data_IF_422323742139
#
_entry.id   IF_422323742139
#
_cell.length_a   1.000
_cell.length_b   1.000
_cell.length_c   1.000
_cell.angle_alpha   90.00
_cell.angle_beta   90.00
_cell.angle_gamma   90.00
#
_symmetry.space_group_name_H-M   'P 1'
#
loop_
_entity.id
_entity.type
_entity.pdbx_description
1 polymer ?
#
# COMPACT_ATOMS: atom_id res chain seq x y z
N UNK A 1 4.35 3.43 -17.34
CA UNK A 1 4.62 2.92 -15.79
C UNK A 1 4.37 3.72 -14.75
N UNK A 2 3.22 3.40 -13.88
CA UNK A 2 3.24 4.23 -12.61
C UNK A 2 4.37 4.34 -12.12
N UNK A 3 4.36 5.49 -11.15
CA UNK A 3 6.01 5.59 -10.28
C UNK A 3 5.65 5.08 -8.88
N UNK A 4 6.73 4.62 -8.80
CA UNK A 4 7.00 3.31 -7.14
C UNK A 4 7.35 4.74 -5.97
N UNK A 5 6.78 4.74 -4.90
CA UNK A 5 7.16 5.63 -3.91
C UNK A 5 8.46 5.99 -3.66
N UNK A 6 9.27 4.85 -4.05
CA UNK A 6 10.49 4.83 -4.08
C UNK A 6 11.54 5.70 -4.96
N UNK A 7 10.65 5.61 -5.91
CA UNK A 7 11.07 6.94 -7.32
C UNK A 7 10.70 8.37 -6.38
N UNK A 8 9.72 8.51 -6.32
CA UNK A 8 9.31 9.32 -5.69
C UNK A 8 9.58 9.85 -4.39
N UNK A 9 10.39 9.16 -3.53
CA UNK A 9 11.04 9.77 -2.40
C UNK A 9 12.53 9.64 -3.04
N UNK A 10 13.41 9.55 -4.49
CA UNK A 10 14.33 9.91 -4.43
C UNK A 10 15.12 8.92 -3.85
N UNK A 11 14.43 7.80 -3.43
CA UNK A 11 15.66 6.74 -2.56
C UNK A 11 16.95 6.10 -3.91
N UNK A 12 18.21 5.75 -2.52
CA UNK A 12 19.22 5.39 -3.50
C UNK A 12 19.15 3.75 -2.84
N UNK A 13 18.98 3.10 -2.08
CA UNK A 13 19.01 1.89 -1.49
C UNK A 13 18.48 0.47 -2.00
N UNK A 14 19.68 -0.34 -2.27
CA UNK A 14 19.34 -1.31 -3.42
C UNK A 14 17.87 -2.11 -2.89
N UNK A 15 17.90 -2.76 -1.78
CA UNK A 15 16.51 -3.21 -1.38
C UNK A 15 15.73 -2.56 -1.04
N UNK A 16 14.47 -2.44 -1.14
CA UNK A 16 13.47 -2.10 -0.61
C UNK A 16 11.87 -2.56 -1.07
N UNK A 17 10.87 -2.51 -0.09
CA UNK A 17 9.76 -2.63 -0.27
C UNK A 17 9.06 -1.45 -0.92
N UNK A 18 9.63 -0.20 -0.96
CA UNK A 18 8.92 0.80 -1.73
C UNK A 18 8.97 1.00 -3.20
N UNK A 19 9.25 0.08 -3.92
CA UNK A 19 9.48 -0.95 -5.14
C UNK A 19 8.43 -1.27 -5.85
N UNK A 20 8.30 -1.97 -4.55
CA UNK A 20 6.65 -2.86 -4.86
C UNK A 20 5.14 -1.79 -4.11
N UNK A 21 5.73 -0.22 -4.01
CA UNK A 21 4.32 0.26 -3.92
C UNK A 21 4.29 1.54 -5.22
N UNK A 22 3.20 1.26 -5.47
CA UNK A 22 2.98 1.98 -7.40
C UNK A 22 1.70 2.98 -6.55
N UNK A 23 2.16 3.90 -6.86
CA UNK A 23 1.11 5.45 -6.91
C UNK A 23 0.47 5.49 -7.92
N UNK A 24 -0.91 5.00 -8.35
CA UNK A 24 -1.48 4.79 -9.46
C UNK A 24 -2.78 6.30 -9.77
N UNK A 25 -3.90 5.97 -10.72
CA UNK A 25 -4.89 6.84 -10.46
C UNK A 25 -5.58 7.38 -9.51
N UNK A 26 -6.81 7.81 -9.56
CA UNK A 26 -8.05 7.29 -9.17
C UNK A 26 -8.40 6.29 -9.21
N UNK A 27 -9.07 6.12 -7.67
CA UNK A 27 -10.56 4.59 -7.60
C UNK A 27 -11.61 4.90 -8.38
N UNK A 28 -12.67 4.11 -8.71
CA UNK A 28 -13.60 4.28 -9.40
C UNK A 28 -14.61 5.25 -8.37
N UNK A 29 -14.57 5.01 -6.84
CA UNK A 29 -14.98 6.11 -6.08
C UNK A 29 -13.99 7.64 -6.10
N UNK A 30 -13.11 7.65 -6.90
CA UNK A 30 -12.43 9.13 -6.62
C UNK A 30 -11.31 9.11 -5.75
N UNK A 31 -11.36 7.88 -4.92
CA UNK A 31 -9.87 8.13 -4.22
C UNK A 31 -8.35 7.98 -4.84
N UNK A 32 -7.55 8.17 -4.28
CA UNK A 32 -6.39 8.25 -4.86
C UNK A 32 -6.03 6.88 -4.37
N UNK A 33 -5.49 5.94 -5.57
CA UNK A 33 -5.24 4.55 -5.18
C UNK A 33 -3.55 4.16 -5.39
N UNK A 34 -3.28 3.15 -4.92
CA UNK A 34 -2.16 2.74 -4.15
C UNK A 34 -2.44 0.96 -4.38
N UNK A 35 -1.39 0.68 -5.43
CA UNK A 35 -1.21 -0.86 -5.78
C UNK A 35 0.14 -1.11 -5.24
N UNK A 36 -0.15 -2.10 -4.35
CA UNK A 36 1.60 -3.01 -3.79
C UNK A 36 1.29 -4.49 -4.47
N UNK A 37 2.76 -4.26 -5.35
CA UNK A 37 2.62 -5.67 -5.78
C UNK A 37 4.36 -6.39 -5.82
N UNK A 38 4.59 -7.32 -5.71
CA UNK A 38 5.92 -7.87 -5.83
C UNK A 38 6.53 -7.11 -7.14
N UNK A 39 7.79 -6.66 -6.94
CA UNK A 39 8.33 -5.89 -8.29
C UNK A 39 9.61 -6.64 -8.11
N UNK A 40 10.36 -6.78 -6.96
CA UNK A 40 11.65 -7.58 -6.89
C UNK A 40 11.07 -8.67 -5.98
N UNK A 41 12.56 -9.31 -5.54
CA UNK A 41 12.34 -10.76 -4.34
C UNK A 41 12.09 -10.14 -3.60
N UNK A 42 12.95 -8.68 -2.88
CA UNK A 42 12.60 -8.05 -1.90
C UNK A 42 10.80 -7.93 -1.57
N UNK A 43 10.25 -7.24 -2.59
CA UNK A 43 8.96 -7.47 -2.37
C UNK A 43 8.08 -8.45 -2.57
N UNK A 44 8.54 -9.64 -3.14
CA UNK A 44 8.19 -10.97 -3.32
C UNK A 44 8.11 -11.49 -1.66
N UNK A 45 9.35 -11.26 -1.09
CA UNK A 45 9.81 -11.80 0.13
C UNK A 45 8.86 -11.42 1.26
N UNK A 46 8.77 -10.36 1.41
CA UNK A 46 8.13 -9.41 2.30
C UNK A 46 6.65 -9.65 1.83
N UNK A 47 5.95 -9.62 0.69
CA UNK A 47 4.75 -10.06 0.73
C UNK A 47 4.29 -11.45 0.61
N UNK A 48 4.98 -12.29 0.16
CA UNK A 48 4.49 -13.72 0.47
C UNK A 48 5.50 -14.89 1.00
N UNK A 49 6.16 -14.16 2.36
CA UNK A 49 6.83 -14.67 3.34
C UNK A 49 6.19 -15.56 4.06
N UNK A 50 6.82 -15.00 5.40
CA UNK A 50 6.09 -15.62 6.95
C UNK A 50 4.63 -14.30 7.16
N UNK A 51 3.63 -15.11 7.99
CA UNK A 51 2.63 -13.73 8.24
C UNK A 51 3.24 -12.90 9.29
N UNK A 52 4.25 -13.01 9.86
CA UNK A 52 4.75 -11.61 10.34
C UNK A 52 6.07 -10.92 9.75
N UNK A 53 6.54 -11.67 8.64
CA UNK A 53 7.26 -10.58 7.45
C UNK A 53 5.92 -9.93 6.85
N UNK A 54 4.56 -10.58 6.37
CA UNK A 54 3.94 -9.70 5.90
C UNK A 54 3.27 -8.94 6.83
N UNK A 55 2.81 -9.29 8.25
CA UNK A 55 2.38 -8.12 8.64
C UNK A 55 3.15 -6.87 9.15
N UNK A 56 4.52 -7.08 8.96
CA UNK A 56 5.75 -6.02 8.83
C UNK A 56 5.97 -5.27 7.80
N UNK A 57 5.51 -5.96 6.73
CA UNK A 57 5.47 -5.30 4.86
C UNK A 57 3.73 -4.43 5.02
N UNK A 58 3.17 -4.72 5.32
CA UNK A 58 1.51 -4.09 5.89
C UNK A 58 1.78 -2.88 7.02
N UNK A 59 2.45 -2.98 8.24
CA UNK A 59 3.17 -1.74 9.02
C UNK A 59 4.04 -0.65 8.35
N UNK A 60 4.53 -1.22 7.24
CA UNK A 60 5.68 -0.46 6.74
C UNK A 60 4.64 0.48 5.57
N UNK A 61 4.08 -0.12 4.40
CA UNK A 61 3.22 0.27 3.60
C UNK A 61 2.33 1.52 3.97
N UNK A 62 1.61 0.79 5.19
CA UNK A 62 0.67 2.16 6.01
C UNK A 62 1.76 2.97 6.51
N UNK A 63 2.82 3.00 7.15
CA UNK A 63 3.61 4.34 7.38
C UNK A 63 3.73 5.14 6.27
N UNK A 64 4.59 4.11 5.50
CA UNK A 64 5.13 5.44 4.37
C UNK A 64 3.98 5.71 3.11
N UNK A 65 2.99 4.90 3.01
CA UNK A 65 2.08 5.77 2.39
C UNK A 65 1.46 7.40 2.78
N UNK A 66 0.96 6.98 4.62
CA UNK A 66 0.57 7.79 5.05
C UNK A 66 1.45 8.97 5.17
N UNK A 67 2.78 8.99 5.17
CA UNK A 67 3.77 10.00 4.80
C UNK A 67 3.26 11.03 3.70
N UNK A 68 3.78 9.77 3.03
CA UNK A 68 3.47 10.64 1.38
C UNK A 68 2.93 11.34 1.16
N UNK A 69 1.25 10.95 1.95
CA UNK A 69 -0.06 11.85 1.51
C UNK A 69 0.09 12.67 2.39
N UNK A 70 0.63 12.62 3.32
CA UNK A 70 -0.28 13.21 4.52
C UNK A 70 -0.08 15.14 4.46
N UNK A 71 0.75 15.98 3.47
CA UNK A 71 0.81 17.07 2.80
C UNK A 71 0.48 17.21 1.69
N UNK A 72 -0.21 16.08 0.87
CA UNK A 72 -1.15 16.11 -0.30
C UNK A 72 -2.12 16.03 -0.03
N UNK A 73 -3.15 17.36 -0.76
CA UNK A 73 -4.69 17.40 -0.81
C UNK A 73 -5.45 16.47 -1.54
N UNK A 74 -5.28 15.10 -0.66
CA UNK A 74 -6.17 14.13 -1.15
C UNK A 74 -7.55 14.10 -0.71
N UNK A 75 -8.45 13.57 -1.36
CA UNK A 75 -9.74 13.33 -1.24
C UNK A 75 -10.28 12.71 0.11
N UNK A 76 -10.75 13.50 1.12
CA UNK A 76 -11.46 12.98 2.64
C UNK A 76 -9.85 12.29 3.31
N UNK A 77 -8.82 13.39 2.70
CA UNK A 77 -7.85 12.84 3.33
C UNK A 77 -7.47 11.14 3.75
N UNK A 78 -8.52 10.55 2.58
CA UNK A 78 -8.44 8.98 2.22
C UNK A 78 -7.63 8.28 1.01
N UNK A 79 -7.11 7.32 1.44
CA UNK A 79 -6.36 6.28 -0.10
C UNK A 79 -7.00 5.35 -0.03
N UNK A 80 -7.27 4.75 -1.30
CA UNK A 80 -7.45 3.17 -1.39
C UNK A 80 -5.74 2.74 -1.96
N UNK A 81 -5.73 1.66 -1.03
CA UNK A 81 -4.21 0.78 -0.73
C UNK A 81 -4.69 -0.59 -1.15
N UNK A 82 -4.42 -1.36 -2.60
CA UNK A 82 -4.78 -2.62 -3.04
C UNK A 82 -3.28 -3.58 -2.66
N UNK A 83 -3.28 -4.47 -2.08
CA UNK A 83 -1.93 -5.05 -1.42
C UNK A 83 -2.35 -6.57 -2.42
N UNK A 84 -1.53 -6.91 -3.31
CA UNK A 84 -1.97 -7.92 -4.09
C UNK A 84 -0.45 -8.99 -3.53
N UNK A 85 -1.01 -10.12 -2.63
CA UNK A 85 0.12 -11.16 -2.09
C UNK A 85 -0.53 -12.44 -3.09
N UNK A 86 0.63 -13.19 -3.61
CA UNK A 86 0.28 -15.00 -4.20
C UNK A 86 -0.46 -15.78 -3.23
N UNK A 87 0.15 -15.67 -1.49
CA UNK A 87 0.25 -16.32 -0.79
C UNK A 87 -1.16 -16.10 0.12
N UNK A 88 -1.46 -14.62 0.39
CA UNK A 88 -2.90 -14.37 1.43
C UNK A 88 -3.60 -13.53 0.49
N UNK A 89 -3.55 -13.46 -0.42
CA UNK A 89 -4.74 -13.10 -1.65
C UNK A 89 -4.30 -11.63 -1.86
N UNK A 90 -5.81 -11.34 -1.58
CA UNK A 90 -5.80 -9.52 -2.31
C UNK A 90 -6.38 -8.88 -1.02
N UNK A 91 -5.62 -7.58 -0.61
CA UNK A 91 -6.17 -7.14 0.56
C UNK A 91 -6.39 -5.80 0.32
N UNK A 92 -7.68 -5.34 0.08
CA UNK A 92 -7.84 -3.82 0.09
C UNK A 92 -8.59 -3.14 1.67
N UNK A 93 -8.03 -1.87 1.80
CA UNK A 93 -8.30 -0.98 2.97
C UNK A 93 -8.64 0.00 2.21
N UNK A 94 -8.83 1.16 2.82
CA UNK A 94 -8.96 2.84 2.86
C UNK A 94 -8.29 2.78 3.80
N UNK A 95 -7.11 3.66 3.53
CA UNK A 95 -5.86 4.22 4.48
C UNK A 95 -6.22 5.64 4.79
N UNK A 96 -6.27 6.11 6.61
CA UNK A 96 -6.87 7.57 6.81
C UNK A 96 -5.10 8.04 6.87
N UNK A 97 -4.95 9.08 6.06
CA UNK A 97 -4.01 9.35 5.85
C UNK A 97 -3.38 10.21 7.64
N UNK A 98 -4.10 10.77 8.41
CA UNK A 98 -3.77 11.71 9.21
C UNK A 98 -3.21 10.85 10.33
N UNK A 99 -4.22 9.49 10.92
CA UNK A 99 -3.84 8.78 11.87
C UNK A 99 -3.17 7.44 11.14
N UNK A 100 -3.06 7.20 10.31
CA UNK A 100 -2.36 5.80 9.61
C UNK A 100 -3.47 4.78 9.84
N UNK A 101 -4.78 4.78 9.98
CA UNK A 101 -5.61 3.97 10.28
C UNK A 101 -5.96 3.28 9.36
N UNK A 102 -5.94 1.80 9.03
CA UNK A 102 -7.03 1.35 7.72
C UNK A 102 -8.67 1.02 8.19
N UNK A 103 -9.25 1.95 7.29
CA UNK A 103 -10.59 1.56 7.81
C UNK A 103 -10.36 -0.03 6.98
N UNK A 104 -11.83 -0.70 7.65
CA UNK A 104 -11.95 -1.86 7.48
C UNK A 104 -13.65 -1.89 7.18
N UNK A 105 -13.73 -1.87 5.95
CA UNK A 105 -15.22 -2.48 5.27
C UNK A 105 -15.48 -3.61 6.08
N UNK A 106 -16.26 -3.86 7.28
CA UNK A 106 -16.58 -5.73 7.63
C UNK A 106 -17.15 -5.88 6.27
N UNK A 107 -16.14 -7.44 6.82
CA UNK A 107 -16.53 -8.03 5.16
C UNK A 107 -18.19 -8.58 5.51
N UNK A 108 -18.60 -7.98 3.94
CA UNK A 108 -19.91 -8.25 3.90
C UNK A 108 -19.75 -9.97 4.53
N UNK A 109 -20.15 -10.46 5.09
CA UNK A 109 -20.59 -11.75 5.71
C UNK A 109 -21.57 -11.90 4.72
N UNK A 110 -21.24 -12.51 3.13
CA UNK A 110 -22.38 -13.10 2.51
C UNK A 110 -23.08 -14.56 3.59
N UNK A 111 -24.07 -14.18 3.72
CA UNK A 111 -25.09 -15.34 5.06
C UNK A 111 -24.70 -16.50 3.57
#
# INVERSE_FOLDING_TARGET
MNPTLYELKGMKAKNSLLKSIFITGLSTDGYQHVEVEPYDDTGFDALNGTPSRYDKAQALIKKEVSKYFKDKNVKENTVLVTVYSERYGVDEHYLHVDDGKYEFEYPIRLK
#
